data_IF_896991723225
#
_entry.id   IF_896991723225
#
_cell.length_a   1.000
_cell.length_b   1.000
_cell.length_c   1.000
_cell.angle_alpha   90.00
_cell.angle_beta   90.00
_cell.angle_gamma   90.00
#
_symmetry.space_group_name_H-M   'P 1'
#
loop_
_entity.id
_entity.type
_entity.pdbx_description
1 polymer ?
#
# COMPACT_ATOMS: atom_id res chain seq x y z
N UNK A 1 -16.35 0.36 -6.90
CA UNK A 1 -15.73 -0.19 -5.38
C UNK A 1 -14.31 -0.62 -5.66
N UNK A 2 -13.28 -0.22 -4.59
CA UNK A 2 -11.79 -0.54 -4.41
C UNK A 2 -12.08 -1.25 -2.70
N UNK A 3 -11.53 -2.31 -3.46
CA UNK A 3 -11.19 -3.37 -2.31
C UNK A 3 -9.81 -3.37 -2.25
N UNK A 4 -9.40 -2.77 -0.75
CA UNK A 4 -8.33 -2.33 0.04
C UNK A 4 -7.86 -3.96 0.89
N UNK A 5 -6.88 -4.36 0.12
CA UNK A 5 -6.69 -5.54 0.78
C UNK A 5 -4.97 -5.40 1.76
N UNK A 6 -4.60 -6.17 2.44
CA UNK A 6 -2.94 -6.29 3.12
C UNK A 6 -2.51 -7.23 2.58
N UNK A 7 -1.49 -6.55 2.24
CA UNK A 7 -0.62 -7.56 0.86
C UNK A 7 -0.05 -8.91 2.07
N UNK A 8 0.08 -9.08 3.68
CA UNK A 8 0.34 -9.91 4.56
C UNK A 8 1.70 -9.53 4.97
N UNK A 9 2.16 -10.58 6.20
CA UNK A 9 3.30 -10.62 7.14
C UNK A 9 3.70 -12.11 6.73
N UNK A 10 4.06 -12.22 5.62
CA UNK A 10 5.52 -12.94 5.04
C UNK A 10 6.46 -13.24 4.26
N UNK A 11 6.86 -11.68 4.14
CA UNK A 11 7.65 -11.28 3.29
C UNK A 11 8.75 -11.87 4.75
N UNK A 12 10.12 -11.72 4.00
CA UNK A 12 11.31 -11.03 2.75
C UNK A 12 10.93 -11.80 1.41
N UNK A 13 10.36 -13.25 1.69
CA UNK A 13 10.52 -13.84 0.03
C UNK A 13 9.23 -13.17 -0.63
N UNK A 14 9.87 -13.46 -1.87
CA UNK A 14 9.00 -12.67 -3.14
C UNK A 14 8.01 -14.14 -3.23
N UNK A 15 6.57 -13.34 -3.97
CA UNK A 15 5.16 -14.14 -4.09
C UNK A 15 4.85 -14.61 -2.73
N UNK A 16 4.95 -13.83 -1.62
CA UNK A 16 4.07 -13.85 -0.49
C UNK A 16 3.09 -12.91 -0.24
N UNK A 17 2.58 -12.61 -1.23
CA UNK A 17 1.01 -12.21 -0.99
C UNK A 17 -0.03 -12.93 -0.96
N UNK A 18 -0.73 -12.79 0.42
CA UNK A 18 -2.08 -13.59 0.58
C UNK A 18 -2.96 -13.16 -0.21
N UNK A 19 -3.96 -14.10 -0.35
CA UNK A 19 -5.36 -13.77 -0.70
C UNK A 19 -6.00 -13.27 0.50
N UNK A 20 -6.95 -12.29 0.24
CA UNK A 20 -7.30 -11.47 -1.39
C UNK A 20 -6.51 -10.72 -1.82
N UNK A 21 -5.34 -9.99 -0.97
CA UNK A 21 -4.10 -9.39 -1.69
C UNK A 21 -3.60 -9.32 -3.16
N UNK A 22 -3.25 -10.98 -3.65
CA UNK A 22 -3.19 -11.43 -4.61
C UNK A 22 -3.96 -10.72 -5.84
N UNK A 23 -5.49 -10.73 -5.51
CA UNK A 23 -6.73 -10.17 -7.06
C UNK A 23 -6.06 -8.80 -7.93
N UNK A 24 -6.06 -9.44 -8.51
CA UNK A 24 -5.94 -8.24 -9.90
C UNK A 24 -6.64 -7.08 -9.80
N UNK A 25 -7.37 -6.65 -9.11
CA UNK A 25 -8.89 -5.19 -9.05
C UNK A 25 -8.72 -5.32 -7.39
N UNK A 26 -7.54 -5.91 -6.52
CA UNK A 26 -7.26 -5.22 -5.11
C UNK A 26 -6.19 -4.47 -5.30
N UNK A 27 -6.60 -3.03 -4.36
CA UNK A 27 -5.69 -2.36 -3.75
C UNK A 27 -4.62 -3.31 -2.42
N UNK A 28 -3.41 -3.61 -2.72
CA UNK A 28 -3.08 -4.44 -2.43
C UNK A 28 -1.99 -3.60 -1.45
N UNK A 29 -1.90 -3.78 0.16
CA UNK A 29 -1.36 -2.89 0.84
C UNK A 29 0.26 -2.95 1.69
N UNK A 30 1.13 -3.16 1.08
CA UNK A 30 2.47 -3.35 2.06
C UNK A 30 2.52 -2.49 3.14
N UNK A 31 3.91 -2.40 3.95
CA UNK A 31 4.14 -2.44 5.38
C UNK A 31 5.78 -1.24 4.84
N UNK A 32 5.45 -0.26 5.58
CA UNK A 32 7.08 0.56 5.88
C UNK A 32 6.96 0.45 7.12
N UNK A 33 8.47 1.22 7.44
CA UNK A 33 8.90 1.56 8.59
C UNK A 33 9.93 2.82 8.74
N UNK A 34 9.63 3.79 9.22
CA UNK A 34 10.91 4.96 8.53
C UNK A 34 11.57 5.27 7.14
N UNK A 35 10.54 4.60 6.41
CA UNK A 35 10.57 4.83 5.00
C UNK A 35 11.91 3.67 4.18
N UNK A 36 11.53 2.98 4.88
CA UNK A 36 11.81 1.35 4.37
C UNK A 36 11.12 0.61 4.17
N UNK A 37 11.16 -0.63 3.54
CA UNK A 37 10.11 -1.82 3.49
C UNK A 37 10.74 -3.10 4.70
N UNK A 38 9.34 -3.50 5.48
CA UNK A 38 9.45 -3.99 6.67
C UNK A 38 9.94 -5.49 6.26
N UNK A 39 10.39 -5.96 7.03
CA UNK A 39 10.74 -7.70 6.61
C UNK A 39 9.59 -8.14 6.61
N UNK A 40 8.56 -8.11 7.34
CA UNK A 40 7.63 -8.91 7.29
C UNK A 40 6.46 -8.44 6.01
N UNK A 41 6.43 -7.70 5.89
CA UNK A 41 5.74 -7.35 4.28
C UNK A 41 5.88 -8.29 3.14
N UNK A 42 4.93 -8.73 3.08
CA UNK A 42 4.91 -9.70 1.78
C UNK A 42 4.90 -9.20 0.37
N UNK A 43 5.77 -9.76 -0.54
CA UNK A 43 6.15 -9.10 -1.80
C UNK A 43 5.83 -10.11 -3.26
N UNK A 44 5.25 -9.31 -3.74
CA UNK A 44 4.88 -10.17 -5.05
C UNK A 44 5.42 -10.90 -5.64
N UNK A 45 5.52 -11.32 -6.70
CA UNK A 45 6.55 -11.69 -7.58
C UNK A 45 6.74 -10.37 -8.93
N UNK A 46 7.86 -10.97 -9.72
CA UNK A 46 8.18 -9.69 -10.34
C UNK A 46 7.57 -9.26 -11.57
N UNK A 47 6.30 -9.96 -12.05
CA UNK A 47 5.41 -10.14 -13.04
C UNK A 47 4.23 -9.81 -12.24
N UNK A 48 4.57 -9.69 -11.26
CA UNK A 48 2.60 -9.52 -10.60
C UNK A 48 2.16 -8.39 -10.73
N UNK A 49 3.44 -7.41 -10.26
CA UNK A 49 2.73 -5.99 -9.99
C UNK A 49 2.16 -5.74 -8.73
N UNK A 50 2.44 -6.17 -7.38
CA UNK A 50 1.57 -6.59 -5.63
C UNK A 50 3.28 -6.51 -4.83
N UNK A 51 2.99 -5.54 -3.78
CA UNK A 51 1.61 -4.96 -3.39
C UNK A 51 1.47 -3.95 -4.54
N UNK A 52 0.71 -2.84 -4.59
CA UNK A 52 0.09 -2.02 -5.72
C UNK A 52 0.99 -0.60 -4.75
N UNK A 53 0.60 -0.28 -3.31
CA UNK A 53 0.93 0.71 -2.66
C UNK A 53 1.87 -0.09 -1.72
N UNK A 54 2.62 1.25 -0.59
CA UNK A 54 2.92 0.54 0.58
C UNK A 54 2.77 2.26 1.89
N UNK A 55 2.22 1.57 2.84
CA UNK A 55 2.05 2.79 3.97
C UNK A 55 2.63 2.18 5.45
N UNK A 56 2.44 3.38 6.11
CA UNK A 56 3.34 3.00 7.31
C UNK A 56 2.55 1.36 8.24
N UNK A 57 3.34 0.79 8.23
CA UNK A 57 2.83 -0.57 9.14
C UNK A 57 2.71 -0.77 10.13
N UNK A 58 2.71 0.56 11.00
CA UNK A 58 3.53 0.80 12.71
C UNK A 58 3.11 1.39 13.13
N UNK A 59 1.82 1.34 14.31
CA UNK A 59 1.23 2.48 15.20
C UNK A 59 1.66 2.37 16.55
N UNK A 60 1.88 3.48 17.50
CA UNK A 60 2.50 3.76 18.95
C UNK A 60 1.41 4.86 19.15
N UNK A 61 0.76 3.94 20.18
CA UNK A 61 -0.57 4.44 20.99
C UNK A 61 -0.60 4.77 22.40
N UNK A 62 -0.14 5.13 23.23
CA UNK A 62 0.16 5.46 24.57
C UNK A 62 1.23 3.95 24.98
N UNK A 63 0.53 2.68 25.33
CA UNK A 63 1.79 1.34 25.52
C UNK A 63 1.55 0.21 24.56
N UNK A 64 0.54 1.13 23.51
CA UNK A 64 0.09 -0.16 22.29
C UNK A 64 1.21 -0.37 21.59
N UNK A 65 2.06 -1.41 20.76
CA UNK A 65 2.99 -0.99 19.95
C UNK A 65 2.02 -2.14 18.62
N UNK A 66 1.61 -1.85 17.52
CA UNK A 66 1.47 -2.59 16.25
C UNK A 66 1.59 -2.37 15.56
N UNK A 67 2.31 -3.61 14.72
CA UNK A 67 3.03 -3.72 13.71
C UNK A 67 2.45 -4.77 12.47
N UNK A 68 2.09 -4.30 11.23
CA UNK A 68 1.49 -5.27 10.41
C UNK A 68 0.87 -4.70 9.17
N UNK A 69 1.05 -5.55 7.88
CA UNK A 69 0.08 -4.86 6.68
C UNK A 69 -1.26 -4.35 7.24
N UNK A 70 -2.12 -4.85 7.88
CA UNK A 70 -3.06 -4.79 8.51
C UNK A 70 -3.69 -3.40 9.04
N UNK A 71 -1.92 -2.84 9.80
CA UNK A 71 -2.45 -1.38 10.18
C UNK A 71 -1.87 -0.27 8.95
N UNK A 72 -1.15 -1.03 7.59
CA UNK A 72 -1.23 0.22 6.68
C UNK A 72 -2.19 0.16 5.57
N UNK A 73 -2.91 -0.80 5.61
CA UNK A 73 -4.62 -1.29 5.03
C UNK A 73 -5.57 0.17 4.66
N UNK A 74 -5.83 -0.05 6.40
CA UNK A 74 -6.52 0.87 6.21
C UNK A 74 -6.48 2.48 6.81
N UNK A 75 -4.84 2.94 6.49
CA UNK A 75 -4.14 4.48 5.87
C UNK A 75 -4.94 4.38 4.68
N UNK A 76 -4.42 3.26 3.76
CA UNK A 76 -4.98 3.69 2.33
C UNK A 76 -5.96 3.53 2.02
N UNK A 77 -7.31 3.01 2.80
CA UNK A 77 -8.81 3.02 3.00
C UNK A 77 -8.87 3.99 3.00
N UNK A 78 -8.88 4.73 4.19
CA UNK A 78 -9.15 6.10 4.35
C UNK A 78 -8.92 7.68 3.23
N UNK A 79 -7.66 7.44 3.27
CA UNK A 79 -6.81 8.02 1.78
C UNK A 79 -8.18 8.25 0.90
N UNK A 80 -8.53 6.82 -0.07
CA UNK A 80 -8.88 6.52 -1.10
C UNK A 80 -10.46 7.36 -0.38
N UNK A 81 -11.20 6.60 0.34
CA UNK A 81 -12.39 7.21 0.74
C UNK A 81 -12.29 8.80 0.67
N UNK A 82 -11.70 9.48 1.64
CA UNK A 82 -11.36 10.77 1.35
C UNK A 82 -11.49 11.25 0.28
N UNK A 83 -10.73 10.82 -0.89
CA UNK A 83 -10.30 11.40 -2.51
C UNK A 83 -11.83 11.06 -3.58
N UNK A 84 -12.34 10.07 -3.09
CA UNK A 84 -13.85 9.46 -3.62
C UNK A 84 -15.05 10.43 -3.59
N UNK A 85 -15.02 11.39 -2.46
CA UNK A 85 -16.18 12.45 -2.19
C UNK A 85 -15.40 13.65 -3.78
N UNK A 86 -14.79 14.39 -3.67
CA UNK A 86 -14.33 15.15 -5.06
C UNK A 86 -13.76 14.68 -6.35
N UNK A 87 -13.36 13.60 -6.04
CA UNK A 87 -13.00 13.02 -7.37
C UNK A 87 -13.39 11.54 -8.07
N UNK A 88 -13.45 11.41 -9.27
CA UNK A 88 -14.13 10.36 -9.67
C UNK A 88 -13.03 9.16 -9.27
N UNK A 89 -14.11 7.99 -8.82
CA UNK A 89 -13.06 6.70 -8.06
C UNK A 89 -12.31 6.72 -8.84
N UNK A 90 -12.27 6.61 -10.59
CA UNK A 90 -11.27 5.42 -11.71
C UNK A 90 -10.12 6.31 -11.63
N UNK A 91 -10.12 8.09 -11.86
CA UNK A 91 -8.96 9.17 -11.66
C UNK A 91 -8.23 9.17 -10.62
N UNK A 92 -8.98 8.73 -8.92
CA UNK A 92 -7.98 8.35 -7.51
C UNK A 92 -7.12 7.31 -7.79
N UNK A 93 -7.67 5.71 -8.38
CA UNK A 93 -6.88 4.85 -8.43
C UNK A 93 -6.02 5.02 -9.06
N UNK A 94 -5.96 5.49 -10.66
CA UNK A 94 -5.08 6.09 -11.66
C UNK A 94 -3.97 6.65 -11.36
N UNK A 95 -4.13 7.96 -10.17
CA UNK A 95 -3.23 8.45 -9.53
C UNK A 95 -2.19 8.10 -8.59
N UNK A 96 -2.49 6.88 -7.68
CA UNK A 96 -1.54 5.76 -7.23
C UNK A 96 -0.42 5.32 -8.43
N UNK A 97 -0.74 5.43 -9.51
CA UNK A 97 0.42 4.82 -10.07
C UNK A 97 1.43 6.02 -10.55
N UNK A 98 1.15 6.98 -10.09
CA UNK A 98 1.82 8.65 -10.42
C UNK A 98 2.44 9.37 -9.27
N UNK A 99 1.26 9.43 -8.32
CA UNK A 99 1.26 9.72 -7.10
C UNK A 99 1.97 9.63 -5.41
N UNK A 100 2.14 8.37 -5.70
CA UNK A 100 3.02 7.98 -4.71
C UNK A 100 4.63 8.31 -4.48
N UNK A 101 5.35 8.41 -3.63
CA UNK A 101 6.65 8.51 -2.97
C UNK A 101 7.39 7.36 -3.11
N UNK A 102 8.16 7.14 -4.30
CA UNK A 102 9.25 6.23 -4.83
C UNK A 102 9.99 5.90 -3.60
N UNK A 103 9.99 4.68 -2.93
CA UNK A 103 11.48 4.20 -1.75
C UNK A 103 12.74 4.07 -2.34
N UNK A 104 12.83 3.77 -3.10
CA UNK A 104 14.12 3.28 -3.88
C UNK A 104 13.89 1.58 -4.21
N UNK A 105 13.01 0.83 -3.79
CA UNK A 105 13.18 -0.39 -3.86
C UNK A 105 12.32 -1.18 -4.73
N UNK A 106 12.68 -2.48 -5.14
CA UNK A 106 11.97 -2.91 -6.36
C UNK A 106 10.61 -2.74 -6.39
N UNK A 107 9.49 -3.27 -7.29
CA UNK A 107 8.29 -2.77 -8.01
C UNK A 107 7.68 -3.98 -6.97
N UNK A 108 8.08 -5.41 -6.78
CA UNK A 108 7.29 -5.89 -6.26
C UNK A 108 7.48 -5.94 -4.43
N UNK A 109 8.58 -4.70 -4.26
CA UNK A 109 8.42 -4.73 -2.48
C UNK A 109 7.36 -3.71 -2.46
N UNK A 110 7.64 -2.55 -3.08
CA UNK A 110 7.03 -1.35 -2.56
C UNK A 110 5.87 -0.95 -3.35
N UNK A 111 5.71 -1.68 -4.72
CA UNK A 111 4.66 -1.43 -5.71
C UNK A 111 4.94 0.02 -6.35
N UNK A 112 3.67 0.67 -6.13
CA UNK A 112 3.72 2.15 -6.57
C UNK A 112 4.54 3.13 -5.78
N UNK A 113 5.21 3.14 -4.63
CA UNK A 113 5.53 3.45 -3.38
C UNK A 113 4.55 4.27 -2.41
N UNK A 114 5.68 4.85 -1.53
CA UNK A 114 4.93 4.48 -0.35
C UNK A 114 3.64 5.73 -0.65
N UNK A 115 2.01 5.46 -0.32
CA UNK A 115 1.26 6.17 -0.22
C UNK A 115 1.49 7.95 -0.10
N UNK A 116 1.27 8.90 -0.47
CA UNK A 116 1.31 10.69 -0.11
C UNK A 116 0.25 11.14 -0.66
N UNK A 117 -0.66 12.18 0.19
CA UNK A 117 -1.89 12.84 -0.07
C UNK A 117 -1.72 13.56 -0.70
N UNK A 118 -0.78 14.22 -0.09
CA UNK A 118 -0.33 15.85 -1.11
C UNK A 118 0.20 15.19 -2.69
N UNK A 119 0.95 14.63 -3.19
CA UNK A 119 1.44 13.93 -4.46
C UNK A 119 0.36 13.51 -5.06
N UNK A 120 -0.51 12.90 -4.28
CA UNK A 120 -1.85 12.44 -5.18
C UNK A 120 -2.57 13.82 -5.74
N UNK A 121 -3.14 14.39 -4.55
CA UNK A 121 -3.63 15.91 -5.42
C UNK A 121 -3.05 16.34 -6.24
N UNK A 122 -2.10 16.41 -6.50
CA UNK A 122 -1.17 17.22 -7.39
C UNK A 122 -1.36 16.33 -9.25
N UNK A 123 -1.43 15.17 -9.10
CA UNK A 123 -2.42 14.49 -10.18
C UNK A 123 -3.32 14.22 -10.41
N UNK A 124 -4.77 14.38 -9.75
CA UNK A 124 -5.75 14.55 -9.69
C UNK A 124 -6.90 15.62 -10.63
#
# INVERSE_FOLDING_TARGET
MAVVAAAGNWGPSDGTISCPGNAARAVTVGATEAGAITPYSSRGRADQGKPDVVAPGTIEVGRFHLSGTSIAAPMVSGILASLYGPYERQKVLGSLSTGCADLGFSRNQQGYGQIDAHKILEVL
#
